data_IF_129791584541
#
_entry.id   IF_129791584541
#
_cell.length_a   1.000
_cell.length_b   1.000
_cell.length_c   1.000
_cell.angle_alpha   90.00
_cell.angle_beta   90.00
_cell.angle_gamma   90.00
#
_symmetry.space_group_name_H-M   'P 1'
#
loop_
_entity.id
_entity.type
_entity.pdbx_description
1 polymer ?
#
# COMPACT_ATOMS: atom_id res chain seq x y z
N UNK A 1 17.97 0.62 -21.91
CA UNK A 1 17.88 2.22 -21.37
C UNK A 1 17.45 1.76 -20.09
N UNK A 2 18.28 1.23 -19.01
CA UNK A 2 17.60 0.93 -17.56
C UNK A 2 16.99 2.14 -17.04
N UNK A 3 15.47 2.80 -17.10
CA UNK A 3 14.93 3.72 -16.41
C UNK A 3 15.07 3.66 -15.15
N UNK A 4 16.16 3.83 -14.32
CA UNK A 4 16.24 3.60 -12.81
C UNK A 4 14.81 4.11 -12.54
N UNK A 5 14.35 3.39 -11.51
CA UNK A 5 13.00 4.22 -10.95
C UNK A 5 13.47 5.63 -9.99
N UNK A 6 13.04 6.21 -10.50
CA UNK A 6 13.29 8.00 -9.98
C UNK A 6 12.33 8.30 -9.09
N UNK A 7 13.06 8.09 -7.43
CA UNK A 7 11.89 7.80 -6.24
C UNK A 7 11.90 9.81 -6.22
N UNK A 8 11.86 10.08 -6.76
CA UNK A 8 11.98 11.87 -6.12
C UNK A 8 10.20 12.50 -6.68
N UNK A 9 9.53 11.89 -7.43
CA UNK A 9 8.27 12.32 -7.31
C UNK A 9 7.72 11.89 -6.40
N UNK A 10 7.82 10.58 -5.98
CA UNK A 10 6.60 9.60 -4.60
C UNK A 10 7.58 10.49 -3.40
N UNK A 11 8.26 10.55 -3.14
CA UNK A 11 8.76 11.32 -1.40
C UNK A 11 7.99 12.14 -1.50
N UNK A 12 7.73 13.35 -2.24
CA UNK A 12 6.96 14.38 -1.85
C UNK A 12 5.53 13.99 -2.08
N UNK A 13 4.70 13.47 -2.39
CA UNK A 13 3.74 12.76 -2.21
C UNK A 13 3.58 12.04 -1.18
N UNK A 14 4.34 11.27 -0.94
CA UNK A 14 4.25 10.49 0.58
C UNK A 14 4.56 11.26 1.38
N UNK A 15 5.22 12.28 1.92
CA UNK A 15 5.02 13.29 2.60
C UNK A 15 3.80 14.35 2.60
N UNK A 16 3.26 14.49 1.89
CA UNK A 16 1.79 15.31 2.06
C UNK A 16 1.20 14.64 2.51
N UNK A 17 0.98 13.12 2.08
CA UNK A 17 -0.50 12.45 2.60
C UNK A 17 0.16 12.20 4.05
N UNK A 18 1.44 12.13 4.92
CA UNK A 18 1.46 11.86 5.68
C UNK A 18 1.21 13.01 6.84
N UNK A 19 1.62 14.26 6.21
CA UNK A 19 1.21 15.40 6.89
C UNK A 19 -0.24 15.53 7.15
N UNK A 20 -0.70 15.61 5.97
CA UNK A 20 -2.57 15.47 5.70
C UNK A 20 -3.05 14.31 7.08
N UNK A 21 -3.00 13.02 6.74
CA UNK A 21 -3.46 12.28 7.30
C UNK A 21 -3.51 12.60 8.95
N UNK A 22 -2.15 12.74 9.47
CA UNK A 22 -2.23 12.70 10.65
C UNK A 22 -1.89 13.82 11.03
N UNK A 23 -2.02 15.30 10.48
CA UNK A 23 -2.63 16.53 10.88
C UNK A 23 -4.48 16.18 11.08
N UNK A 24 -4.73 15.86 9.71
CA UNK A 24 -6.46 15.89 10.23
C UNK A 24 -6.96 14.87 11.07
N UNK A 25 -6.02 13.81 11.28
CA UNK A 25 -6.41 12.70 12.65
C UNK A 25 -6.20 12.97 13.70
N UNK A 26 -5.27 14.27 13.94
CA UNK A 26 -5.25 14.90 14.52
C UNK A 26 -6.41 16.02 15.61
N UNK A 27 -6.54 16.82 14.55
CA UNK A 27 -7.60 17.64 14.70
C UNK A 27 -9.18 16.88 14.79
N UNK A 28 -9.28 15.58 14.03
CA UNK A 28 -10.20 15.14 14.28
C UNK A 28 -10.59 14.09 15.55
N UNK A 29 -9.89 13.88 16.32
CA UNK A 29 -9.77 13.30 17.76
C UNK A 29 -9.97 13.98 18.86
N UNK A 30 -9.41 15.51 18.62
CA UNK A 30 -9.20 16.53 19.76
C UNK A 30 -10.40 17.65 19.66
N UNK A 31 -11.10 17.83 18.00
CA UNK A 31 -11.59 19.16 18.30
C UNK A 31 -13.15 18.46 17.54
N UNK A 32 -13.52 17.38 17.44
CA UNK A 32 -14.60 16.69 16.89
C UNK A 32 -15.47 15.72 17.65
N UNK A 33 -16.86 15.87 17.76
CA UNK A 33 -17.21 14.77 18.47
C UNK A 33 -17.84 13.56 17.41
N UNK A 34 -17.68 12.43 18.09
CA UNK A 34 -17.72 10.85 17.12
C UNK A 34 -19.07 10.86 16.60
N UNK A 35 -19.67 12.00 15.98
CA UNK A 35 -20.43 11.86 14.88
C UNK A 35 -20.16 10.78 13.27
N UNK A 36 -21.05 10.70 12.99
CA UNK A 36 -21.00 9.81 11.72
C UNK A 36 -20.69 10.42 10.70
N UNK A 37 -20.05 11.67 10.35
CA UNK A 37 -19.13 12.32 9.59
C UNK A 37 -17.56 12.35 10.06
N UNK A 38 -17.92 12.35 11.31
CA UNK A 38 -16.47 12.59 11.78
C UNK A 38 -15.53 11.33 11.80
N UNK A 39 -16.68 10.12 11.96
CA UNK A 39 -16.10 9.14 11.77
C UNK A 39 -15.27 8.33 10.29
N UNK A 40 -16.15 9.08 9.12
CA UNK A 40 -15.67 8.44 8.37
C UNK A 40 -14.05 9.54 7.72
N UNK A 41 -14.56 10.74 8.35
CA UNK A 41 -13.09 11.69 8.15
C UNK A 41 -11.63 10.74 8.90
N UNK A 42 -12.22 10.04 10.23
CA UNK A 42 -11.16 9.33 11.09
C UNK A 42 -10.20 8.24 9.84
N UNK A 43 -11.87 7.60 9.54
CA UNK A 43 -10.98 6.52 8.32
C UNK A 43 -10.44 6.83 7.39
N UNK A 44 -10.45 7.95 6.44
CA UNK A 44 -10.02 8.69 5.34
C UNK A 44 -8.39 8.74 5.87
N UNK A 45 -8.81 9.73 6.85
CA UNK A 45 -7.28 10.33 7.36
C UNK A 45 -6.21 9.38 7.68
N UNK A 46 -6.66 8.01 8.65
CA UNK A 46 -5.83 7.04 9.05
C UNK A 46 -5.32 6.59 7.92
N UNK A 47 -5.85 6.42 6.73
CA UNK A 47 -5.96 5.42 5.59
C UNK A 47 -4.64 6.10 5.05
N UNK A 48 -5.08 7.65 5.03
CA UNK A 48 -4.29 8.64 3.94
C UNK A 48 -2.74 8.69 5.14
N UNK A 49 -3.00 8.73 6.46
CA UNK A 49 -1.53 8.37 7.18
C UNK A 49 -0.53 7.57 6.97
N UNK A 50 -1.57 6.26 7.28
CA UNK A 50 -0.67 4.88 6.80
C UNK A 50 0.24 4.45 5.45
N UNK A 51 -0.39 4.91 4.52
CA UNK A 51 -0.31 5.02 3.47
C UNK A 51 0.80 5.99 2.85
N UNK A 52 1.42 7.36 3.35
CA UNK A 52 1.82 7.98 3.68
C UNK A 52 2.95 7.94 4.46
N UNK A 53 3.05 7.23 5.32
CA UNK A 53 4.39 7.02 6.28
C UNK A 53 4.66 5.07 5.65
N UNK A 54 4.00 5.02 5.26
CA UNK A 54 4.39 3.43 4.64
C UNK A 54 4.90 3.29 3.51
N UNK A 55 4.92 4.14 2.73
CA UNK A 55 5.93 4.35 0.97
C UNK A 55 6.87 4.49 1.53
N UNK A 56 7.55 5.69 2.06
CA UNK A 56 8.77 5.84 2.40
C UNK A 56 9.63 4.35 3.20
N UNK A 57 9.26 3.57 3.79
CA UNK A 57 9.38 2.43 4.63
C UNK A 57 9.56 1.33 3.27
N UNK A 58 8.61 1.18 2.36
CA UNK A 58 8.41 -0.08 1.57
C UNK A 58 9.74 0.15 0.68
N UNK A 59 9.54 1.69 -0.18
CA UNK A 59 10.64 1.82 -0.81
C UNK A 59 11.99 2.07 0.06
N UNK A 60 11.92 1.81 1.36
CA UNK A 60 13.54 1.39 1.74
C UNK A 60 13.85 0.06 1.62
N UNK A 61 12.84 -0.86 2.14
CA UNK A 61 12.83 -2.20 1.94
C UNK A 61 13.31 -3.01 0.59
N UNK A 62 12.80 -1.71 -0.01
CA UNK A 62 13.38 -2.29 -1.46
C UNK A 62 14.58 -1.80 -2.24
N UNK A 63 15.22 -1.25 -1.61
CA UNK A 63 16.15 -0.37 -1.76
C UNK A 63 17.08 -1.68 -1.17
N UNK A 64 17.16 -1.91 0.47
CA UNK A 64 17.90 -2.98 0.46
C UNK A 64 17.74 -4.23 0.60
N UNK A 65 16.68 -4.83 0.19
CA UNK A 65 16.50 -6.19 -0.39
C UNK A 65 15.99 -6.24 -2.04
N UNK A 66 16.46 -6.42 -2.96
CA UNK A 66 16.52 -5.72 -4.53
C UNK A 66 16.04 -7.36 -5.06
N UNK A 67 14.64 -7.81 -5.03
CA UNK A 67 14.16 -9.00 -6.13
C UNK A 67 14.35 -8.61 -7.34
N UNK A 68 15.14 -9.84 -8.05
CA UNK A 68 15.42 -10.46 -9.33
C UNK A 68 13.78 -10.91 -9.31
N UNK A 69 12.78 -10.07 -10.65
CA UNK A 69 13.00 -9.13 -11.26
C UNK A 69 13.20 -7.51 -10.29
N UNK A 70 13.39 -6.52 -10.59
CA UNK A 70 13.21 -4.96 -10.02
C UNK A 70 11.65 -4.49 -9.87
N UNK A 71 11.40 -4.13 -8.73
CA UNK A 71 10.29 -3.83 -8.53
C UNK A 71 9.65 -2.47 -9.11
N UNK A 72 8.42 -2.85 -9.69
CA UNK A 72 8.30 -1.62 -10.89
C UNK A 72 7.51 -0.64 -9.85
N UNK A 73 7.46 0.37 -9.80
CA UNK A 73 7.07 1.48 -8.59
C UNK A 73 5.04 1.25 -8.19
N UNK A 74 4.68 0.75 -9.50
CA UNK A 74 3.43 0.67 -8.94
C UNK A 74 3.02 -0.55 -7.94
N UNK A 75 4.08 -1.74 -7.61
CA UNK A 75 3.93 -2.26 -7.07
C UNK A 75 4.14 -2.27 -5.41
N UNK A 76 5.36 -0.89 -5.42
CA UNK A 76 5.42 -0.52 -3.98
C UNK A 76 4.43 0.75 -3.81
N UNK A 77 3.49 1.06 -4.64
CA UNK A 77 2.85 2.17 -4.35
C UNK A 77 1.43 1.30 -3.85
N UNK A 78 1.24 -0.18 -4.50
CA UNK A 78 0.30 -1.04 -3.95
C UNK A 78 0.62 -1.44 -2.77
N UNK A 79 1.99 -1.53 -2.33
CA UNK A 79 1.95 -2.16 -0.86
C UNK A 79 2.05 -1.65 -0.01
N UNK A 80 2.10 -0.10 0.33
CA UNK A 80 1.95 1.21 1.07
C UNK A 80 0.19 1.31 1.09
N UNK A 81 -0.44 1.15 0.12
CA UNK A 81 -1.61 1.11 0.29
C UNK A 81 -2.37 0.11 0.81
N UNK A 82 -1.73 -1.45 0.72
CA UNK A 82 -2.24 -2.28 1.57
C UNK A 82 -2.24 -2.13 2.77
N UNK A 83 -1.26 -1.54 3.36
CA UNK A 83 -0.88 -1.05 4.80
C UNK A 83 -2.27 0.09 5.36
N UNK A 84 -2.12 0.79 4.53
CA UNK A 84 -3.57 1.77 4.96
C UNK A 84 -4.57 1.08 4.82
N UNK A 85 -5.07 0.16 4.17
CA UNK A 85 -5.93 -0.67 3.68
C UNK A 85 -6.36 -1.67 4.73
N UNK A 86 -5.20 -2.24 5.64
CA UNK A 86 -5.22 -3.18 6.45
C UNK A 86 -5.41 -2.01 7.59
N UNK A 87 -4.97 -1.26 7.97
CA UNK A 87 -5.05 -0.38 9.31
C UNK A 87 -6.71 0.02 9.51
N UNK A 88 -6.85 0.63 8.05
CA UNK A 88 -7.97 1.28 8.45
C UNK A 88 -9.24 0.45 8.62
N UNK A 89 -9.47 -0.86 8.13
CA UNK A 89 -9.96 -2.30 8.13
C UNK A 89 -9.81 -2.22 9.76
N UNK A 90 -8.94 -2.66 10.18
CA UNK A 90 -8.55 -3.12 11.53
C UNK A 90 -9.20 -2.07 12.64
N UNK A 91 -9.25 -0.77 12.32
CA UNK A 91 -9.60 0.76 13.07
C UNK A 91 -11.37 0.06 12.91
N UNK A 92 -11.91 0.19 12.09
CA UNK A 92 -13.17 -0.25 11.19
C UNK A 92 -14.02 -1.69 12.04
N UNK A 93 -12.93 -2.92 12.65
CA UNK A 93 -13.22 -4.00 13.09
C UNK A 93 -13.40 -3.72 14.74
N UNK A 94 -12.60 -2.53 15.30
CA UNK A 94 -12.33 -2.22 16.47
C UNK A 94 -13.31 -1.85 16.81
N UNK A 95 -14.34 -0.66 15.99
CA UNK A 95 -15.47 0.11 16.37
C UNK A 95 -16.59 -0.82 16.54
N UNK A 96 -16.77 -2.40 15.86
CA UNK A 96 -17.41 -3.51 16.30
C UNK A 96 -16.61 -4.30 17.62
N UNK A 97 -15.59 -4.37 17.94
CA UNK A 97 -14.67 -4.70 19.18
C UNK A 97 -14.73 -6.30 18.44
N UNK A 98 -14.69 -6.38 16.78
CA UNK A 98 -14.39 -7.96 16.66
C UNK A 98 -12.87 -8.44 16.49
N UNK A 99 -12.32 -7.31 16.95
CA UNK A 99 -10.70 -7.16 16.95
C UNK A 99 -10.38 -8.34 17.98
N UNK A 100 -9.64 -9.45 17.28
CA UNK A 100 -9.16 -10.34 17.98
C UNK A 100 -7.55 -10.46 17.26
N UNK A 101 -6.64 -10.94 18.14
CA UNK A 101 -5.65 -11.72 17.69
C UNK A 101 -5.06 -12.49 16.19
N UNK A 102 -6.38 -13.71 16.73
CA UNK A 102 -6.77 -14.35 15.17
C UNK A 102 -7.12 -13.86 14.13
N UNK A 103 -8.13 -12.51 14.11
CA UNK A 103 -8.87 -11.86 12.88
C UNK A 103 -7.38 -10.89 12.35
N UNK A 104 -6.07 -9.99 13.33
CA UNK A 104 -5.51 -9.41 13.05
C UNK A 104 -4.27 -9.85 12.84
N UNK A 105 -4.13 -11.09 12.38
CA UNK A 105 -3.32 -12.25 12.03
C UNK A 105 -3.62 -12.80 11.00
N UNK A 106 -5.07 -13.12 10.66
CA UNK A 106 -5.56 -13.95 9.55
C UNK A 106 -6.24 -12.66 8.67
N UNK A 107 -6.40 -11.74 9.03
CA UNK A 107 -6.22 -10.48 7.65
C UNK A 107 -4.84 -9.97 7.20
N UNK A 108 -3.97 -10.34 8.05
CA UNK A 108 -2.78 -9.61 7.59
C UNK A 108 -2.17 -11.02 6.53
N UNK A 109 -2.20 -12.07 6.97
CA UNK A 109 -1.93 -13.38 6.14
C UNK A 109 -3.13 -13.42 4.50
N UNK A 110 -4.12 -12.78 4.91
CA UNK A 110 -4.67 -13.00 3.84
C UNK A 110 -4.24 -11.87 3.18
N UNK A 111 -3.94 -10.98 3.51
CA UNK A 111 -3.26 -9.56 2.54
C UNK A 111 -2.08 -9.96 1.85
N UNK A 112 -1.43 -10.85 2.42
CA UNK A 112 0.54 -11.39 1.98
C UNK A 112 -0.59 -11.59 0.94
N UNK A 113 -1.25 -13.01 1.09
CA UNK A 113 -1.68 -13.97 0.31
C UNK A 113 -2.18 -13.50 -0.85
N UNK A 114 -2.69 -12.54 -0.90
CA UNK A 114 -3.33 -11.63 -2.08
C UNK A 114 -2.42 -10.84 -3.11
N UNK A 115 -1.52 -10.41 -2.20
CA UNK A 115 -0.54 -9.67 -3.02
C UNK A 115 0.48 -10.66 -4.00
N UNK A 116 0.61 -11.68 -3.11
CA UNK A 116 1.72 -13.11 -3.87
C UNK A 116 0.88 -13.55 -4.66
N UNK A 117 -0.35 -13.38 -5.02
CA UNK A 117 -1.02 -14.13 -6.00
C UNK A 117 -1.10 -13.06 -7.31
N UNK A 118 -1.05 -11.75 -7.26
CA UNK A 118 -1.07 -10.90 -7.68
C UNK A 118 0.02 -10.51 -8.31
N UNK A 119 1.41 -10.42 -7.70
CA UNK A 119 2.84 -10.62 -8.16
C UNK A 119 2.81 -11.99 -9.49
N UNK A 120 2.16 -13.25 -8.76
CA UNK A 120 2.08 -14.26 -9.56
C UNK A 120 1.45 -14.35 -11.18
N UNK A 121 0.54 -13.53 -11.14
CA UNK A 121 -0.02 -12.93 -11.97
C UNK A 121 0.26 -12.30 -13.15
N UNK A 122 1.65 -11.10 -12.69
CA UNK A 122 1.94 -10.07 -12.98
C UNK A 122 3.19 -10.29 -13.94
N UNK A 123 4.08 -11.61 -13.28
CA UNK A 123 5.02 -12.25 -13.70
C UNK A 123 4.80 -13.29 -14.79
N UNK A 124 3.39 -13.62 -14.86
CA UNK A 124 2.63 -14.86 -15.85
C UNK A 124 2.64 -13.93 -17.22
N UNK A 125 2.09 -12.99 -16.94
CA UNK A 125 1.82 -11.74 -18.33
C UNK A 125 2.87 -11.18 -18.90
N UNK A 126 3.66 -11.31 -18.10
CA UNK A 126 5.11 -10.76 -19.01
C UNK A 126 6.08 -11.67 -19.83
N UNK A 127 5.84 -13.07 -19.15
CA UNK A 127 6.40 -14.17 -20.23
C UNK A 127 5.46 -14.19 -21.90
N UNK A 128 5.29 -13.24 -22.51
CA UNK A 128 4.93 -13.15 -23.88
C UNK A 128 5.82 -14.23 -24.41
N UNK A 129 5.27 -15.18 -25.34
CA UNK A 129 6.18 -16.15 -26.52
C UNK A 129 6.73 -15.03 -26.92
N UNK A 130 8.22 -14.90 -27.28
CA UNK A 130 9.32 -14.12 -28.48
C UNK A 130 8.42 -15.27 -29.66
N UNK A 131 7.52 -14.56 -30.57
CA UNK A 131 6.96 -15.64 -31.51
C UNK A 131 8.77 -14.92 -32.37
N UNK A 132 9.24 -16.11 -32.99
CA UNK A 132 10.12 -16.32 -34.01
C UNK A 132 9.62 -16.43 -34.64
N UNK A 133 9.46 -14.75 -35.62
CA UNK A 133 9.35 -14.81 -37.04
C UNK A 133 10.62 -15.70 -38.34
N UNK A 134 10.56 -16.86 -37.95
CA UNK A 134 11.30 -17.75 -39.07
C UNK A 134 10.73 -17.80 -40.21
N UNK A 135 10.69 -16.55 -40.71
CA UNK A 135 10.55 -16.25 -41.76
C UNK A 135 11.52 -16.79 -43.21
N UNK A 136 11.40 -17.72 -43.50
CA UNK A 136 12.69 -18.60 -44.47
C UNK A 136 11.91 -17.52 -45.98
N UNK A 137 12.99 -16.58 -46.38
CA UNK A 137 12.64 -15.98 -47.88
C UNK A 137 12.20 -16.72 -49.08
#
# INVERSE_FOLDING_TARGET
>A
MEESPNFKPFGLSAFALAVIGWGGLYVVLTQTLPFVWSRWGFFVLLFMALTGTSLPIVFYFHRRFPAEPPANGDVIIRQATWVGVYGATLAWLQLGQLVTLYIILGLAGGLIAAEYFIRIREKATRRQPIIHDDNPS
#
